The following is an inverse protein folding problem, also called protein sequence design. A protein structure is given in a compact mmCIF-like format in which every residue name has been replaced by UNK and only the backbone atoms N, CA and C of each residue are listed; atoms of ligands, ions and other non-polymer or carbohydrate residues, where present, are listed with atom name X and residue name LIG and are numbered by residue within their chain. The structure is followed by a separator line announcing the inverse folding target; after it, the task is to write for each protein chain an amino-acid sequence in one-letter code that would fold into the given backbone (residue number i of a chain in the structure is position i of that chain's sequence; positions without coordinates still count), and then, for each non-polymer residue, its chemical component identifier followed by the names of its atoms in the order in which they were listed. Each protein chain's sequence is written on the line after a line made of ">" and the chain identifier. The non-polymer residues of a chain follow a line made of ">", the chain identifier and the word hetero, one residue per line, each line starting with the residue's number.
data_IF_578985680993
#
_entry.id   IF_578985680993
#
_cell.length_a   1.000
_cell.length_b   1.000
_cell.length_c   1.000
_cell.angle_alpha   90.00
_cell.angle_beta   90.00
_cell.angle_gamma   90.00
#
_symmetry.space_group_name_H-M   'P 1'
#
loop_
_entity.id
_entity.type
_entity.pdbx_description
1 polymer ?
#
# COMPACT_ATOMS: atom_id res chain seq x y z
N UNK A 1 -8.31 -18.65 -16.89
CA UNK A 1 -7.48 -18.50 -15.77
C UNK A 1 -7.93 -17.51 -15.33
N UNK A 2 -7.61 -17.46 -13.78
CA UNK A 2 -8.03 -16.20 -12.73
C UNK A 2 -7.20 -14.80 -12.95
N UNK A 3 -7.72 -13.70 -13.71
CA UNK A 3 -6.62 -12.52 -13.96
C UNK A 3 -6.42 -12.14 -12.53
N UNK A 4 -5.17 -12.19 -12.45
CA UNK A 4 -4.22 -11.38 -11.15
C UNK A 4 -3.93 -9.99 -11.42
N UNK A 5 -4.61 -8.61 -10.33
CA UNK A 5 -3.79 -7.31 -10.40
C UNK A 5 -3.47 -7.23 -9.62
N UNK A 6 -2.18 -6.36 -9.49
CA UNK A 6 -1.50 -5.59 -7.92
C UNK A 6 -1.80 -4.36 -8.12
N UNK A 7 -2.30 -3.97 -6.95
CA UNK A 7 -2.02 -2.71 -6.53
C UNK A 7 -0.68 -2.24 -5.78
N UNK A 8 -0.04 -1.94 -5.66
CA UNK A 8 1.47 -1.52 -5.31
C UNK A 8 1.64 -0.05 -4.77
N UNK A 9 2.92 0.05 -3.96
CA UNK A 9 3.46 1.58 -3.60
C UNK A 9 3.41 2.04 -2.38
N UNK A 10 4.49 2.74 -2.11
CA UNK A 10 5.03 2.85 -0.56
C UNK A 10 4.38 3.19 0.37
N UNK A 11 4.30 3.45 1.68
CA UNK A 11 3.77 3.54 2.63
C UNK A 11 2.87 5.02 2.49
N UNK A 12 1.67 4.81 2.56
CA UNK A 12 1.01 5.63 3.14
C UNK A 12 0.51 6.14 1.61
N UNK A 13 1.06 5.88 0.75
CA UNK A 13 0.73 6.07 -1.06
C UNK A 13 -1.08 6.77 -1.37
N UNK A 14 -2.04 5.84 -0.45
CA UNK A 14 -3.38 5.37 -0.29
C UNK A 14 -3.71 4.42 -1.26
N UNK A 15 -2.92 2.98 -1.48
CA UNK A 15 -3.48 2.15 -2.38
C UNK A 15 -4.71 1.32 -1.77
N UNK A 16 -5.12 1.14 -0.06
CA UNK A 16 -6.23 0.73 0.50
C UNK A 16 -7.41 1.74 -0.26
N UNK A 17 -7.68 2.74 -0.39
CA UNK A 17 -8.30 4.36 -0.60
C UNK A 17 -8.99 3.56 -2.42
N UNK A 18 -7.40 3.41 -3.20
CA UNK A 18 -7.11 3.41 -4.49
C UNK A 18 -7.97 1.83 -4.60
N UNK A 19 -7.97 1.02 -4.18
CA UNK A 19 -7.91 -0.21 -4.14
C UNK A 19 -9.96 -0.74 -4.23
N UNK A 20 -10.28 0.24 -3.01
CA UNK A 20 -12.22 0.16 -2.95
C UNK A 20 -12.45 0.94 -4.19
N UNK A 21 -11.56 2.06 -4.40
CA UNK A 21 -12.40 2.54 -5.66
C UNK A 21 -12.23 1.52 -7.01
N UNK A 22 -10.95 0.82 -7.10
CA UNK A 22 -10.86 -0.42 -8.08
C UNK A 22 -11.53 -1.46 -8.14
N UNK A 23 -12.08 -2.21 -6.90
CA UNK A 23 -13.02 -3.06 -6.79
C UNK A 23 -14.22 -3.03 -6.85
N UNK A 24 -14.81 -2.00 -6.69
CA UNK A 24 -16.19 -1.13 -7.07
C UNK A 24 -16.47 -1.27 -8.33
N UNK A 25 -15.38 -0.46 -9.37
CA UNK A 25 -15.12 -0.42 -10.55
C UNK A 25 -15.44 -2.26 -11.01
N UNK A 26 -14.86 -2.80 -10.64
CA UNK A 26 -14.74 -3.74 -11.53
C UNK A 26 -15.77 -4.92 -10.82
N UNK A 27 -16.19 -4.90 -9.72
CA UNK A 27 -17.64 -5.50 -9.73
C UNK A 27 -19.09 -4.88 -10.55
N UNK A 28 -18.86 -3.65 -10.69
CA UNK A 28 -19.63 -3.15 -11.34
C UNK A 28 -19.95 -3.76 -13.26
N UNK A 29 -18.35 -3.85 -13.53
CA UNK A 29 -18.35 -4.61 -14.62
C UNK A 29 -18.71 -5.98 -14.77
N UNK A 30 -19.20 -6.32 -13.58
CA UNK A 30 -19.72 -7.73 -13.42
C UNK A 30 -18.63 -9.00 -13.42
N UNK A 31 -17.61 -8.50 -12.78
CA UNK A 31 -16.49 -9.62 -12.22
C UNK A 31 -16.74 -10.49 -11.13
N UNK A 32 -16.83 -11.28 -10.51
CA UNK A 32 -16.26 -11.98 -9.53
C UNK A 32 -14.97 -11.40 -8.78
N UNK A 33 -14.91 -11.11 -8.03
CA UNK A 33 -13.62 -10.19 -7.46
C UNK A 33 -13.29 -10.38 -6.17
N UNK A 34 -11.81 -11.91 -5.92
CA UNK A 34 -11.74 -11.40 -4.17
C UNK A 34 -10.49 -10.25 -4.24
N UNK A 35 -10.14 -9.59 -2.87
CA UNK A 35 -9.04 -8.71 -2.34
C UNK A 35 -8.44 -9.97 -1.92
N UNK A 36 -7.29 -10.09 -2.24
CA UNK A 36 -6.34 -10.32 -1.08
C UNK A 36 -5.21 -9.36 -0.39
N UNK A 37 -5.69 -9.03 0.76
CA UNK A 37 -4.89 -7.97 1.72
C UNK A 37 -3.19 -8.53 2.33
N UNK A 38 -2.47 -7.74 2.53
CA UNK A 38 -1.21 -7.99 3.48
C UNK A 38 -1.13 -6.35 4.36
N UNK A 39 -1.29 -7.08 5.62
CA UNK A 39 -0.76 -5.70 6.71
C UNK A 39 0.56 -6.50 6.87
N UNK A 40 1.30 -5.73 7.08
CA UNK A 40 3.02 -5.58 7.54
C UNK A 40 2.55 -6.03 9.18
N UNK A 41 1.72 -5.13 9.27
CA UNK A 41 1.47 -5.23 11.29
C UNK A 41 0.51 -6.71 11.56
N UNK A 42 1.01 -6.81 13.42
CA UNK A 42 -0.11 -7.63 14.12
C UNK A 42 -1.53 -7.29 14.37
N UNK A 43 -2.45 -6.44 13.82
CA UNK A 43 -3.36 -6.49 13.91
C UNK A 43 -3.70 -5.74 12.37
N UNK A 44 -4.66 -6.39 12.12
CA UNK A 44 -4.97 -6.29 10.07
C UNK A 44 -6.36 -5.54 10.34
N UNK A 45 -5.67 -4.06 10.18
CA UNK A 45 -6.67 -3.15 9.80
C UNK A 45 -7.15 -2.60 8.98
N UNK A 46 -6.58 -3.11 7.98
CA UNK A 46 -6.64 -2.79 6.29
C UNK A 46 -7.69 -3.42 5.98
N UNK A 47 -8.43 -4.80 6.31
CA UNK A 47 -9.56 -5.82 6.10
C UNK A 47 -10.49 -4.95 6.30
N UNK A 48 -10.79 -3.84 7.56
CA UNK A 48 -11.91 -3.35 7.94
C UNK A 48 -12.06 -1.99 6.96
N UNK A 49 -11.21 -1.58 5.85
CA UNK A 49 -11.52 -0.16 5.54
C UNK A 49 -12.15 -0.91 4.35
N UNK A 50 -12.06 -2.18 3.65
CA UNK A 50 -12.72 -2.90 2.62
C UNK A 50 -14.03 -3.35 2.65
N UNK A 51 -14.66 -3.72 3.59
CA UNK A 51 -15.62 -3.57 4.23
C UNK A 51 -16.67 -3.29 3.56
N UNK A 52 -16.80 -2.04 2.92
CA UNK A 52 -17.94 -1.15 2.35
C UNK A 52 -17.85 -1.99 0.92
N UNK A 53 -16.85 -2.52 0.48
CA UNK A 53 -16.86 -2.91 -0.73
C UNK A 53 -17.17 -4.49 -0.98
N UNK A 54 -17.70 -5.22 -0.15
CA UNK A 54 -17.89 -6.67 0.74
C UNK A 54 -19.76 -7.09 0.07
N UNK A 55 -19.54 -8.19 -1.12
CA UNK A 55 -20.86 -8.16 -1.09
C UNK A 55 -20.73 -9.36 -1.94
N UNK A 56 -22.45 -9.17 -2.88
CA UNK A 56 -22.34 -10.61 -3.83
C UNK A 56 -21.28 -10.45 -5.10
N UNK A 57 -20.30 -11.40 -5.01
CA UNK A 57 -19.21 -11.23 -6.26
C UNK A 57 -18.17 -10.20 -5.22
N UNK A 58 -18.01 -10.02 -4.31
CA UNK A 58 -16.29 -9.75 -3.76
C UNK A 58 -16.97 -10.42 -2.30
N UNK A 59 -15.50 -10.91 -2.37
CA UNK A 59 -14.96 -11.35 -0.84
C UNK A 59 -13.66 -10.60 -0.72
N UNK A 60 -12.42 -10.89 0.69
CA UNK A 60 -11.90 -10.45 1.05
C UNK A 60 -10.57 -11.52 1.69
N UNK A 61 -9.66 -11.70 1.73
CA UNK A 61 -8.87 -12.60 2.32
C UNK A 61 -7.52 -11.84 2.39
N UNK A 62 -7.34 -12.19 3.93
CA UNK A 62 -6.50 -11.59 4.14
C UNK A 62 -5.00 -12.06 4.96
N UNK A 63 -3.74 -11.89 4.29
CA UNK A 63 -2.42 -12.56 5.33
C UNK A 63 -1.80 -11.69 6.59
N UNK A 64 -1.72 -12.33 7.58
CA UNK A 64 -1.42 -11.35 8.89
C UNK A 64 0.36 -11.25 8.58
N UNK A 65 0.56 -10.30 8.98
CA UNK A 65 2.28 -9.76 8.95
C UNK A 65 2.96 -10.13 10.31
N UNK A 66 4.26 -9.91 10.49
CA UNK A 66 5.11 -10.50 11.61
C UNK A 66 5.78 -11.58 11.18
N UNK A 67 6.04 -12.11 10.15
CA UNK A 67 6.62 -13.33 10.09
C UNK A 67 7.63 -13.18 8.88
N UNK A 68 8.46 -14.13 9.09
CA UNK A 68 9.96 -14.27 8.07
C UNK A 68 8.96 -14.18 6.49
N UNK A 69 9.91 -13.65 5.59
CA UNK A 69 9.63 -13.61 4.17
C UNK A 69 9.06 -14.90 3.43
N UNK A 70 9.96 -16.00 4.38
CA UNK A 70 9.28 -17.33 3.43
C UNK A 70 8.17 -18.26 4.23
N UNK A 71 8.05 -17.41 5.46
CA UNK A 71 6.53 -17.88 5.76
C UNK A 71 5.17 -17.24 5.48
N UNK A 72 6.06 -15.52 4.60
CA UNK A 72 4.80 -14.89 4.21
C UNK A 72 4.87 -15.22 2.51
N UNK A 73 5.32 -15.86 2.00
CA UNK A 73 5.54 -16.64 0.41
C UNK A 73 4.33 -17.94 0.71
N UNK A 74 4.64 -18.35 1.59
CA UNK A 74 4.11 -19.44 2.12
C UNK A 74 2.41 -19.35 1.96
N UNK A 75 2.37 -18.12 2.93
CA UNK A 75 1.16 -17.96 3.42
C UNK A 75 0.16 -17.06 1.87
N UNK A 76 1.20 -16.12 1.17
CA UNK A 76 0.74 -15.81 0.21
C UNK A 76 -0.29 -16.76 -1.09
N UNK A 77 1.12 -18.14 -1.22
CA UNK A 77 0.95 -19.10 -2.41
C UNK A 77 -0.61 -19.94 -2.00
N UNK A 78 -0.68 -20.44 -0.53
CA UNK A 78 -1.88 -21.13 0.07
C UNK A 78 -3.37 -20.27 -0.13
N UNK A 79 -3.28 -18.44 0.03
CA UNK A 79 -4.47 -17.93 -0.16
C UNK A 79 -4.61 -17.96 -1.62
N UNK A 80 -3.93 -17.97 -2.42
CA UNK A 80 -3.83 -17.81 -4.07
C UNK A 80 -4.60 -18.87 -4.15
N UNK A 81 -4.13 -20.23 -4.06
CA UNK A 81 -4.81 -21.28 -4.61
C UNK A 81 -5.55 -21.35 -4.21
N UNK A 82 -6.05 -21.19 -2.83
CA UNK A 82 -7.48 -21.91 -2.57
C UNK A 82 -8.54 -20.68 -3.39
N UNK A 83 -8.22 -19.80 -3.35
CA UNK A 83 -9.19 -18.38 -4.04
C UNK A 83 -9.60 -18.98 -5.47
N UNK A 84 -8.29 -19.74 -6.83
CA UNK A 84 -8.56 -20.33 -7.27
C UNK A 84 -9.36 -20.93 -7.68
N UNK A 85 -9.90 -21.78 -6.91
CA UNK A 85 -10.54 -22.92 -6.56
C UNK A 85 -12.01 -22.22 -6.01
N UNK A 86 -12.17 -21.23 -5.67
CA UNK A 86 -13.64 -20.18 -5.34
C UNK A 86 -14.25 -19.52 -6.70
N UNK A 87 -14.01 -19.78 -7.64
CA UNK A 87 -14.40 -19.63 -9.20
C UNK A 87 -14.43 -17.59 -9.09
N UNK A 88 -13.48 -17.03 -8.61
CA UNK A 88 -13.30 -15.85 -8.46
C UNK A 88 -13.12 -15.47 -10.51
N UNK A 89 -13.33 -14.74 -10.89
CA UNK A 89 -12.74 -13.77 -12.30
C UNK A 89 -11.30 -13.36 -11.99
N UNK A 90 -11.61 -12.43 -10.77
CA UNK A 90 -10.40 -11.21 -10.34
C UNK A 90 -9.92 -11.67 -9.15
N UNK A 91 -8.53 -11.43 -9.33
CA UNK A 91 -8.10 -11.31 -7.70
C UNK A 91 -7.14 -10.00 -8.30
N UNK A 92 -7.44 -9.29 -6.67
CA UNK A 92 -6.62 -7.59 -7.16
C UNK A 92 -5.67 -8.13 -5.78
N UNK A 93 -4.79 -8.06 -5.38
CA UNK A 93 -3.81 -8.22 -4.34
C UNK A 93 -3.35 -6.80 -4.11
N UNK A 94 -3.53 -6.21 -2.64
CA UNK A 94 -2.55 -5.32 -1.91
C UNK A 94 -1.80 -5.43 -1.20
N UNK A 95 -0.37 -5.52 -1.64
CA UNK A 95 0.81 -5.84 -0.64
C UNK A 95 0.94 -4.66 0.38
N UNK A 96 1.87 -5.01 1.89
CA UNK A 96 2.21 -3.91 2.32
C UNK A 96 2.83 -3.24 1.20
N UNK A 97 3.34 -1.73 2.25
CA UNK A 97 4.22 -0.43 1.58
C UNK A 97 5.10 -0.73 1.58
N UNK A 98 5.77 -2.12 2.22
CA UNK A 98 7.10 -2.36 2.31
C UNK A 98 7.54 -3.82 1.28
N UNK A 99 6.91 -3.84 0.83
CA UNK A 99 6.67 -5.21 0.04
C UNK A 99 8.02 -5.32 -1.23
N UNK A 100 8.49 -6.30 -1.66
CA UNK A 100 9.10 -6.22 -2.52
C UNK A 100 8.75 -7.33 -3.53
N UNK A 101 8.11 -6.60 -4.82
CA UNK A 101 7.26 -7.01 -5.51
C UNK A 101 7.61 -8.33 -6.43
N UNK A 102 9.18 -8.44 -6.17
CA UNK A 102 9.60 -9.60 -7.02
C UNK A 102 8.71 -10.99 -6.36
N UNK A 103 8.55 -10.95 -5.33
CA UNK A 103 8.29 -11.97 -4.64
C UNK A 103 6.65 -12.38 -5.03
N UNK A 104 6.10 -11.33 -5.46
CA UNK A 104 4.54 -11.35 -6.00
C UNK A 104 5.18 -12.22 -7.42
N UNK A 105 5.95 -11.70 -7.87
CA UNK A 105 6.06 -12.39 -9.37
C UNK A 105 6.34 -13.88 -9.39
N UNK A 106 7.41 -14.50 -8.47
CA UNK A 106 7.90 -15.24 -8.56
C UNK A 106 7.10 -16.37 -7.82
N UNK A 107 6.02 -16.03 -6.87
CA UNK A 107 5.25 -16.95 -6.35
C UNK A 107 4.00 -17.32 -7.71
N UNK A 108 3.56 -16.21 -8.80
CA UNK A 108 3.08 -16.64 -9.61
C UNK A 108 3.65 -17.24 -10.60
N UNK A 109 4.47 -17.64 -10.67
CA UNK A 109 5.20 -18.26 -11.88
C UNK A 109 5.68 -19.81 -11.37
N UNK A 110 5.26 -19.91 -9.93
CA UNK A 110 5.18 -21.60 -9.47
C UNK A 110 4.04 -22.28 -9.76
N UNK A 111 4.34 -23.60 -9.77
CA UNK A 111 3.54 -24.37 -9.72
C UNK A 111 2.33 -24.81 -8.45
N UNK A 112 0.94 -24.55 -8.57
CA UNK A 112 0.33 -24.71 -9.75
C UNK A 112 -0.40 -23.35 -10.25
N UNK A 113 0.04 -22.02 -9.56
CA UNK A 113 -0.25 -20.69 -10.15
C UNK A 113 -0.25 -20.32 -11.30
N UNK A 114 1.08 -20.58 -12.20
CA UNK A 114 1.67 -20.35 -12.90
C UNK A 114 0.27 -20.84 -14.37
N UNK A 115 -0.65 -21.89 -14.11
CA UNK A 115 -1.56 -22.41 -14.70
C UNK A 115 -2.94 -22.08 -14.53
N UNK A 116 -2.76 -21.17 -13.27
CA UNK A 116 -5.01 -20.85 -12.57
C UNK A 116 -4.53 -19.64 -13.21
N UNK A 117 -3.55 -18.45 -12.81
CA UNK A 117 -3.35 -17.21 -12.90
C UNK A 117 -2.54 -16.71 -14.03
N UNK A 118 -3.31 -15.84 -14.28
CA UNK A 118 -2.61 -14.73 -15.77
C UNK A 118 -2.73 -13.65 -15.05
N UNK A 119 -1.42 -13.04 -14.88
CA UNK A 119 -1.03 -11.57 -14.58
C UNK A 119 -1.91 -10.58 -15.23
N UNK A 120 -2.81 -9.51 -14.91
CA UNK A 120 -3.57 -8.44 -15.81
C UNK A 120 -2.81 -7.28 -15.55
N UNK A 121 -2.86 -6.17 -14.47
CA UNK A 121 -2.70 -4.61 -14.58
C UNK A 121 -1.89 -4.84 -13.46
N UNK A 122 -0.46 -4.45 -12.90
CA UNK A 122 0.17 -3.62 -12.03
C UNK A 122 0.19 -2.40 -11.87
N UNK A 123 -0.57 -1.83 -11.07
CA UNK A 123 -0.81 -0.42 -10.69
C UNK A 123 0.16 -0.16 -9.61
N UNK A 124 0.77 1.42 -9.70
CA UNK A 124 1.53 1.40 -8.37
C UNK A 124 0.83 2.85 -8.15
N UNK A 125 0.78 2.99 -6.88
CA UNK A 125 0.04 3.97 -6.38
C UNK A 125 1.72 4.79 -5.67
N UNK A 126 1.58 6.06 -6.27
CA UNK A 126 2.69 6.96 -5.62
C UNK A 126 2.03 8.08 -4.65
N UNK A 127 2.56 8.94 -3.76
CA UNK A 127 2.25 10.59 -3.74
C UNK A 127 3.28 11.27 -4.25
N UNK A 128 2.33 12.11 -4.82
CA UNK A 128 2.70 13.41 -5.17
C UNK A 128 3.72 13.98 -4.17
N UNK A 129 3.05 13.97 -2.94
CA UNK A 129 3.97 14.28 -1.79
C UNK A 129 5.21 13.96 -0.98
N UNK A 130 5.55 12.62 -1.73
CA UNK A 130 6.86 12.00 -1.32
C UNK A 130 7.63 12.96 -1.09
N UNK A 131 8.81 12.84 0.16
CA UNK A 131 10.01 13.43 0.37
C UNK A 131 11.02 12.99 -0.81
N UNK A 132 11.40 14.11 -0.99
CA UNK A 132 12.56 14.65 -1.97
C UNK A 132 13.55 13.20 -1.36
N UNK A 133 13.93 12.79 -0.65
CA UNK A 133 15.20 11.91 0.07
C UNK A 133 14.48 10.77 1.11
N UNK A 134 14.99 10.07 0.56
CA UNK A 134 14.77 8.20 1.50
C UNK A 134 16.02 7.91 1.71
N UNK A 135 15.60 6.59 2.69
CA UNK A 135 16.96 5.86 3.14
C UNK A 135 17.22 4.81 1.77
N UNK A 136 18.23 4.62 1.73
CA UNK A 136 18.68 3.11 0.73
C UNK A 136 17.53 2.21 0.39
N UNK A 137 16.95 1.77 1.50
CA UNK A 137 16.14 0.73 1.51
C UNK A 137 14.66 1.03 1.07
N UNK A 138 14.75 2.27 1.73
CA UNK A 138 13.47 3.26 1.14
C UNK A 138 13.54 3.01 -0.47
N UNK A 139 14.38 3.87 -0.80
CA UNK A 139 14.48 4.41 -2.53
C UNK A 139 14.62 3.04 -2.93
N UNK A 140 15.00 1.67 -2.61
CA UNK A 140 14.85 0.68 -3.28
C UNK A 140 13.65 -0.06 -3.69
N UNK A 141 12.63 0.47 -2.37
CA UNK A 141 11.36 -0.39 -2.21
C UNK A 141 10.71 0.50 -3.30
N UNK A 142 10.80 2.04 -3.12
CA UNK A 142 10.20 2.70 -4.14
C UNK A 142 10.63 2.42 -5.83
N UNK A 143 11.58 2.19 -5.89
CA UNK A 143 12.11 1.53 -7.26
C UNK A 143 11.09 0.26 -7.43
N UNK A 144 11.50 -0.84 -6.53
CA UNK A 144 10.45 -2.10 -6.95
C UNK A 144 9.13 -1.83 -7.23
N UNK A 145 8.37 -0.84 -6.48
CA UNK A 145 7.05 -0.84 -6.65
C UNK A 145 6.43 -0.68 -7.74
N UNK A 146 7.07 0.45 -8.35
CA UNK A 146 7.49 1.06 -9.61
C UNK A 146 7.58 0.62 -10.76
N UNK A 147 8.29 -0.55 -10.74
CA UNK A 147 9.21 -1.14 -11.39
C UNK A 147 8.78 -1.52 -12.94
N UNK A 148 8.01 -2.65 -12.44
CA UNK A 148 6.94 -3.58 -12.94
C UNK A 148 5.54 -2.88 -13.34
N UNK A 149 5.04 -2.04 -13.35
CA UNK A 149 3.86 -1.23 -13.33
C UNK A 149 4.06 -0.60 -14.20
N UNK A 150 2.40 -0.96 -14.68
CA UNK A 150 2.12 -0.73 -16.54
C UNK A 150 1.47 0.76 -16.11
N UNK A 151 0.71 1.20 -15.35
CA UNK A 151 0.93 2.60 -14.67
C UNK A 151 1.38 2.77 -13.34
N UNK A 152 1.54 4.10 -13.24
CA UNK A 152 1.85 5.26 -11.67
C UNK A 152 0.73 5.47 -11.77
N UNK A 153 0.07 5.95 -10.41
CA UNK A 153 -1.02 7.02 -10.27
C UNK A 153 -0.71 7.84 -8.62
N UNK A 154 -0.12 9.14 -9.37
CA UNK A 154 -0.04 9.66 -8.40
C UNK A 154 -1.32 10.63 -7.42
N UNK A 155 -0.83 9.64 -6.18
CA UNK A 155 -2.81 10.17 -4.66
C UNK A 155 -2.02 11.77 -4.57
N UNK A 156 -3.06 12.37 -4.26
CA UNK A 156 -3.20 13.82 -3.65
C UNK A 156 -2.38 14.43 -4.71
N UNK A 157 -2.59 14.08 -6.22
CA UNK A 157 -1.88 15.07 -7.38
C UNK A 157 -2.98 16.79 -6.74
N UNK A 158 -4.10 16.32 -6.11
CA UNK A 158 -5.11 17.30 -6.17
C UNK A 158 -4.49 18.48 -5.20
N UNK A 159 -3.85 18.02 -4.16
CA UNK A 159 -3.04 19.13 -3.13
C UNK A 159 -1.49 19.39 -3.44
N UNK A 160 -0.75 19.12 -4.74
CA UNK A 160 0.05 19.15 -4.75
C UNK A 160 0.11 20.25 -6.39
N UNK A 161 1.15 21.33 -6.28
CA UNK A 161 1.47 21.90 -7.06
C UNK A 161 2.21 21.04 -8.70
N UNK A 162 1.78 21.54 -9.49
CA UNK A 162 2.50 20.94 -10.96
C UNK A 162 3.71 20.89 -10.85
N UNK A 163 4.48 21.21 -10.04
CA UNK A 163 6.18 20.77 -9.80
C UNK A 163 6.44 19.91 -8.70
N UNK A 164 5.76 19.89 -7.96
CA UNK A 164 5.60 18.80 -6.70
C UNK A 164 5.27 17.53 -7.32
N UNK A 165 4.24 17.47 -8.22
CA UNK A 165 3.79 16.29 -9.33
C UNK A 165 5.26 15.54 -9.99
N UNK A 166 5.67 16.85 -11.00
CA UNK A 166 7.09 17.03 -11.74
C UNK A 166 8.52 16.05 -11.10
N UNK A 167 8.32 16.32 -9.64
CA UNK A 167 9.82 16.04 -8.60
C UNK A 167 9.24 14.83 -8.41
N UNK A 168 8.36 14.55 -7.77
CA UNK A 168 7.93 12.71 -7.83
C UNK A 168 8.20 11.49 -8.62
N UNK A 169 7.59 12.31 -10.01
CA UNK A 169 8.29 11.31 -11.36
C UNK A 169 9.49 11.37 -11.26
N UNK A 170 10.56 12.80 -11.39
CA UNK A 170 11.82 12.51 -11.24
C UNK A 170 12.43 11.83 -10.22
N UNK A 171 12.15 11.77 -9.05
CA UNK A 171 12.04 11.10 -8.22
C UNK A 171 12.10 9.50 -8.63
N UNK A 172 11.01 8.94 -8.99
CA UNK A 172 10.62 7.67 -9.67
C UNK A 172 11.91 7.48 -10.76
N UNK A 173 12.57 8.17 -11.63
CA UNK A 173 13.67 8.03 -12.09
C UNK A 173 14.86 7.85 -11.61
N UNK A 174 14.72 8.84 -10.71
CA UNK A 174 16.53 8.23 -9.98
C UNK A 174 16.34 7.46 -9.06
N UNK A 175 15.29 6.55 -8.71
CA UNK A 175 14.89 5.72 -7.81
C UNK A 175 15.53 4.24 -8.53
N UNK A 176 14.36 4.37 -9.73
CA UNK A 176 15.10 3.18 -10.75
C UNK A 176 16.14 3.29 -11.38
N UNK A 177 16.79 4.57 -11.61
CA UNK A 177 18.27 4.18 -11.86
C UNK A 177 19.38 4.13 -10.86
N UNK A 178 19.33 4.27 -9.80
CA UNK A 178 19.70 4.11 -8.53
C UNK A 178 19.85 2.13 -8.14
N UNK A 179 18.37 1.86 -8.72
CA UNK A 179 18.17 0.31 -8.76
C UNK A 179 19.09 0.18 -9.83
N UNK A 180 19.21 0.51 -11.00
CA UNK A 180 20.35 0.20 -12.00
C UNK A 180 19.20 -0.59 -13.19
N UNK A 181 17.52 0.09 -13.17
CA UNK A 181 17.26 -0.69 -13.56
C UNK A 181 16.62 -0.34 -14.67
N UNK A 182 16.37 -1.08 -15.75
CA UNK A 182 16.07 -1.23 -17.40
C UNK A 182 14.45 -0.22 -17.57
N UNK A 183 13.49 0.01 -16.68
CA UNK A 183 12.68 0.82 -16.60
C UNK A 183 12.97 2.06 -16.92
N UNK A 184 12.12 2.72 -18.25
CA UNK A 184 11.48 4.05 -18.24
C UNK A 184 10.30 4.32 -18.58
N UNK A 185 9.92 5.39 -17.89
CA UNK A 185 8.30 5.52 -18.12
C UNK A 185 8.09 6.28 -19.01
N UNK A 186 7.01 5.71 -19.70
CA UNK A 186 6.62 6.00 -21.46
C UNK A 186 5.40 7.23 -21.05
N UNK A 187 5.04 8.47 -22.00
CA UNK A 187 4.25 9.66 -21.75
C UNK A 187 3.35 8.66 -21.36
N UNK A 188 2.19 9.09 -20.07
CA UNK A 188 1.08 8.23 -20.15
C UNK A 188 1.14 7.38 -19.47
N UNK A 189 2.22 7.17 -18.78
CA UNK A 189 2.33 5.41 -17.71
C UNK A 189 2.15 6.58 -16.46
N UNK A 190 2.82 7.41 -15.92
CA UNK A 190 2.54 8.67 -15.10
C UNK A 190 1.10 9.43 -15.29
N UNK A 191 0.24 8.82 -14.38
CA UNK A 191 -0.98 9.37 -14.23
C UNK A 191 -1.36 10.58 -13.03
N UNK A 192 -1.50 11.71 -13.21
CA UNK A 192 -1.64 13.01 -12.16
C UNK A 192 -3.08 13.32 -12.46
N UNK A 193 -3.70 12.97 -11.28
CA UNK A 193 -5.35 12.80 -12.19
C UNK A 193 -5.96 13.03 -9.86
N UNK A 194 -6.75 14.12 -10.18
CA UNK A 194 -7.74 14.03 -8.85
C UNK A 194 -8.23 12.41 -8.82
N UNK A 195 -8.36 12.00 -7.91
CA UNK A 195 -8.58 10.67 -8.09
C UNK A 195 -10.71 10.54 -7.72
N UNK A 196 -10.97 11.75 -7.37
CA UNK A 196 -12.57 12.19 -7.45
C UNK A 196 -12.83 12.30 -8.40
N UNK A 197 -12.12 12.60 -9.74
CA UNK A 197 -12.59 12.94 -11.22
C UNK A 197 -12.03 11.31 -12.06
N UNK A 198 -11.36 10.89 -11.37
CA UNK A 198 -11.55 9.16 -11.96
C UNK A 198 -12.31 8.94 -12.79
N UNK A 199 -12.66 8.57 -13.93
CA UNK A 199 -14.23 8.04 -14.95
C UNK A 199 -13.98 6.25 -15.18
N UNK A 200 -14.85 6.28 -15.39
CA UNK A 200 -15.24 4.58 -16.00
C UNK A 200 -14.17 4.53 -16.64
N UNK A 201 -13.82 5.05 -17.28
CA UNK A 201 -12.78 5.38 -18.70
C UNK A 201 -11.32 5.18 -18.29
N UNK A 202 -11.00 5.55 -17.42
CA UNK A 202 -9.74 6.14 -16.05
C UNK A 202 -9.71 4.40 -15.87
N UNK A 203 -10.50 3.99 -15.43
CA UNK A 203 -10.43 2.59 -14.52
C UNK A 203 -10.41 1.58 -15.57
N UNK A 204 -10.84 1.61 -16.56
CA UNK A 204 -11.07 0.88 -17.71
C UNK A 204 -9.60 0.84 -18.35
N UNK A 205 -9.07 1.97 -18.55
CA UNK A 205 -7.10 2.07 -19.00
C UNK A 205 -6.52 1.77 -17.74
N UNK A 206 -6.66 1.28 -16.40
CA UNK A 206 -6.07 1.33 -15.52
C UNK A 206 -6.44 -0.38 -15.29
N UNK A 207 -7.47 -1.18 -15.58
CA UNK A 207 -7.40 -2.59 -15.88
C UNK A 207 -7.06 -3.08 -16.47
N UNK A 208 -6.59 -2.23 -17.51
CA UNK A 208 -6.04 -2.68 -18.95
C UNK A 208 -4.72 -2.86 -19.02
N UNK A 209 -4.27 -1.17 -18.32
CA UNK A 209 -2.48 -1.19 -18.50
C UNK A 209 -1.30 -2.10 -18.80
N UNK A 210 -1.72 -3.38 -18.15
CA UNK A 210 -0.82 -4.14 -18.03
C UNK A 210 0.06 -4.03 -17.10
N UNK A 211 1.55 -4.78 -17.43
CA UNK A 211 2.68 -4.56 -16.61
C UNK A 211 3.82 -4.12 -17.40
N UNK A 212 5.07 -4.16 -16.74
CA UNK A 212 5.84 -4.31 -17.58
C UNK A 212 7.14 -4.96 -16.95
N UNK A 213 7.87 -5.56 -17.77
CA UNK A 213 9.28 -6.20 -17.50
C UNK A 213 10.15 -5.48 -17.59
N UNK A 214 10.95 -5.31 -16.82
CA UNK A 214 12.60 -4.62 -16.48
C UNK A 214 13.38 -5.82 -15.53
N UNK A 215 14.46 -5.46 -16.04
CA UNK A 215 15.77 -6.21 -14.89
C UNK A 215 16.33 -4.94 -14.11
N UNK A 216 16.69 -5.59 -12.56
CA UNK A 216 17.46 -4.50 -11.77
C UNK A 216 18.45 -5.47 -10.95
N UNK A 217 19.29 -3.92 -10.65
CA UNK A 217 20.21 -4.97 -8.89
C UNK A 217 19.30 -5.05 -8.01
N UNK A 218 19.16 -6.32 -7.95
CA UNK A 218 18.17 -6.51 -6.43
C UNK A 218 18.88 -6.09 -5.26
N UNK A 219 18.56 -5.36 -4.27
CA UNK A 219 19.15 -5.53 -2.96
C UNK A 219 18.69 -5.96 -2.07
N UNK A 220 19.73 -7.10 -1.38
CA UNK A 220 19.47 -7.76 -0.53
C UNK A 220 19.28 -7.14 0.89
N UNK A 221 18.59 -6.86 1.25
CA UNK A 221 17.98 -6.87 2.57
C UNK A 221 16.92 -7.49 3.62
N UNK A 222 17.08 -7.79 4.95
CA UNK A 222 16.14 -8.08 5.54
C UNK A 222 14.95 -7.08 5.76
N UNK A 223 14.06 -7.19 5.28
CA UNK A 223 12.71 -5.76 5.05
C UNK A 223 12.08 -6.06 6.23
N UNK A 224 12.22 -7.02 7.19
CA UNK A 224 11.46 -7.22 8.96
C UNK A 224 12.81 -6.97 9.74
N UNK A 225 13.97 -6.88 9.29
CA UNK A 225 14.83 -6.01 9.95
C UNK A 225 15.13 -4.32 9.47
N UNK A 226 14.78 -4.36 8.39
CA UNK A 226 15.23 -2.66 8.23
C UNK A 226 13.94 -2.07 8.98
N UNK A 227 12.71 -2.68 8.54
CA UNK A 227 11.22 -1.77 8.78
C UNK A 227 10.82 -2.44 9.98
N UNK A 228 10.34 -1.58 11.25
CA UNK A 228 9.96 -1.89 11.74
C UNK A 228 8.12 -1.72 12.13
N UNK A 229 6.93 -2.25 12.66
CA UNK A 229 5.63 -2.18 12.68
C UNK A 229 5.39 -1.93 14.49
N UNK A 230 5.11 -1.03 14.63
CA UNK A 230 5.11 -0.96 16.36
C UNK A 230 3.52 -0.84 16.38
N UNK A 231 2.51 -1.81 17.21
CA UNK A 231 1.20 -1.36 17.55
C UNK A 231 1.53 -1.07 18.90
N UNK A 232 0.37 -0.07 19.24
CA UNK A 232 -0.20 0.49 20.15
C UNK A 232 -1.54 0.66 20.37
N UNK A 233 -2.16 -0.24 21.64
CA UNK A 233 -3.83 -0.64 21.47
C UNK A 233 -3.93 0.26 23.06
N UNK A 234 -5.13 0.54 22.99
CA UNK A 234 -5.85 1.05 24.12
C UNK A 234 -5.04 2.41 24.97
N UNK A 235 -5.19 3.11 23.90
CA UNK A 235 -4.13 4.74 24.52
C UNK A 235 -5.29 5.59 24.62
N UNK A 236 -6.74 5.42 24.13
CA UNK A 236 -7.39 6.20 24.46
C UNK A 236 -7.50 7.93 23.98
N UNK A 237 -6.68 7.83 22.87
CA UNK A 237 -6.58 8.97 22.36
C UNK A 237 -7.62 10.03 21.55
N UNK A 238 -7.97 10.73 21.53
CA UNK A 238 -8.81 11.97 21.42
C UNK A 238 -8.10 11.67 19.54
N UNK A 239 -8.94 11.75 18.37
CA UNK A 239 -8.10 12.13 17.19
C UNK A 239 -7.91 12.90 17.02
N UNK A 240 -7.88 14.88 18.02
CA UNK A 240 -6.84 15.65 17.81
C UNK A 240 -5.55 15.44 18.62
N UNK A 241 -5.58 14.49 19.78
CA UNK A 241 -4.49 14.06 20.50
C UNK A 241 -3.53 13.02 19.46
N UNK A 242 -4.05 12.48 19.01
CA UNK A 242 -3.81 11.41 17.96
C UNK A 242 -2.65 12.28 16.64
N UNK A 243 -3.74 13.02 16.14
CA UNK A 243 -3.30 13.94 14.99
C UNK A 243 -2.11 14.54 15.66
N UNK A 244 -1.73 15.16 16.63
CA UNK A 244 -0.67 15.93 17.57
C UNK A 244 0.25 14.56 17.69
N UNK A 245 0.16 13.55 18.13
CA UNK A 245 1.08 12.43 18.62
C UNK A 245 1.70 12.24 17.16
N UNK A 246 1.43 11.95 16.18
CA UNK A 246 1.27 11.38 14.86
C UNK A 246 2.74 12.61 14.46
N UNK A 247 2.06 13.99 14.10
CA UNK A 247 2.82 15.22 13.83
C UNK A 247 4.54 15.07 15.05
N UNK A 248 4.50 14.82 16.14
CA UNK A 248 5.45 14.90 17.02
C UNK A 248 6.35 13.54 16.87
N UNK A 249 5.68 12.91 16.63
CA UNK A 249 6.67 11.54 16.49
C UNK A 249 7.23 11.30 14.99
N UNK A 250 7.03 12.13 14.04
CA UNK A 250 7.90 12.94 12.57
C UNK A 250 8.75 13.65 13.10
N UNK A 251 8.71 14.42 14.00
CA UNK A 251 10.08 15.26 14.29
C UNK A 251 10.76 14.68 15.59
N UNK A 252 10.38 13.86 16.21
CA UNK A 252 11.21 13.27 17.00
C UNK A 252 12.33 12.34 16.71
N UNK A 253 13.56 12.20 16.59
CA UNK A 253 14.83 11.61 16.08
C UNK A 253 15.39 10.66 17.00
N UNK A 254 14.36 10.69 18.34
CA UNK A 254 14.51 10.00 19.52
C UNK A 254 13.95 8.66 19.25
N UNK A 255 12.49 8.58 18.41
CA UNK A 255 11.73 7.45 17.80
C UNK A 255 12.45 7.14 17.31
N UNK A 256 13.50 7.48 16.51
CA UNK A 256 13.98 6.71 14.70
C UNK A 256 12.92 7.22 13.67
N UNK A 257 13.87 6.60 12.77
CA UNK A 257 12.94 7.66 11.38
C UNK A 257 11.47 6.82 11.17
N UNK A 258 10.63 7.41 11.51
CA UNK A 258 8.89 7.33 11.07
C UNK A 258 9.01 7.85 9.98
N UNK A 259 7.98 6.83 9.02
CA UNK A 259 7.92 6.56 7.92
C UNK A 259 6.10 7.03 7.78
N UNK A 260 5.31 6.37 8.14
CA UNK A 260 4.08 6.23 8.53
C UNK A 260 3.56 5.99 10.30
N UNK A 261 2.39 6.99 10.57
CA UNK A 261 1.41 6.92 11.65
C UNK A 261 0.07 5.91 10.73
N UNK A 262 -0.82 5.28 11.51
CA UNK A 262 -1.74 4.52 11.12
C UNK A 262 -2.43 4.83 12.70
N UNK A 263 -3.57 5.74 13.03
CA UNK A 263 -4.24 4.98 14.10
C UNK A 263 -5.96 5.16 14.08
N UNK A 264 -6.64 4.74 14.64
CA UNK A 264 -7.71 4.52 14.92
C UNK A 264 -8.56 4.92 15.96
N UNK A 265 -9.05 5.99 16.22
CA UNK A 265 -10.25 6.57 17.35
C UNK A 265 -11.90 7.05 17.18
N UNK A 266 -12.39 6.61 17.98
CA UNK A 266 -14.00 7.57 18.60
C UNK A 266 -13.78 8.31 18.27
N UNK A 267 -14.86 9.01 16.98
CA UNK A 267 -15.21 10.01 16.52
C UNK A 267 -16.11 10.91 18.08
N UNK A 268 -16.20 11.82 17.68
CA UNK A 268 -16.79 12.49 18.78
C UNK A 268 -18.44 12.50 18.51
N UNK A 269 -18.96 12.45 17.46
CA UNK A 269 -20.36 12.15 17.05
C UNK A 269 -20.58 10.87 16.95
N UNK A 270 -19.86 10.22 17.18
CA UNK A 270 -20.15 8.18 17.79
C UNK A 270 -19.55 7.88 15.80
N UNK A 271 -19.43 6.28 15.97
CA UNK A 271 -18.69 5.99 15.09
C UNK A 271 -16.98 6.52 15.12
N UNK A 272 -15.92 6.12 13.99
CA UNK A 272 -14.69 6.10 14.19
C UNK A 272 -14.11 6.78 13.08
N UNK A 273 -12.85 7.18 13.35
CA UNK A 273 -12.01 7.93 12.45
C UNK A 273 -10.70 6.89 12.01
N UNK A 274 -10.38 7.02 11.32
CA UNK A 274 -8.84 6.43 10.79
C UNK A 274 -8.39 7.92 10.59
N UNK A 275 -6.88 7.62 11.07
CA UNK A 275 -5.69 8.65 11.30
C UNK A 275 -5.06 7.76 10.48
N UNK A 276 -4.68 8.33 9.00
CA UNK A 276 -3.45 8.38 7.90
C UNK A 276 -2.39 9.34 8.12
N UNK A 277 -1.18 9.00 8.66
CA UNK A 277 -0.16 10.51 8.61
C UNK A 277 1.16 9.61 8.11
N UNK A 278 2.00 10.50 6.93
CA UNK A 278 3.30 10.82 6.60
C UNK A 278 3.84 11.89 7.22
N UNK A 279 5.27 12.04 6.96
CA UNK A 279 5.74 13.71 6.89
C UNK A 279 5.67 14.40 5.87
N UNK A 280 4.75 13.75 4.99
CA UNK A 280 4.16 15.26 4.15
C UNK A 280 3.08 15.29 4.18
N UNK A 281 1.62 14.75 5.25
CA UNK A 281 0.27 15.22 6.11
C UNK A 281 -0.07 14.37 6.53
N UNK A 282 -0.96 14.49 7.42
CA UNK A 282 -1.93 13.84 8.19
C UNK A 282 -3.78 13.72 7.11
N UNK A 283 -4.41 12.86 7.19
CA UNK A 283 -5.45 12.63 6.83
C UNK A 283 -6.42 12.35 8.11
N UNK A 284 -7.19 12.48 8.32
CA UNK A 284 -8.61 11.65 8.90
C UNK A 284 -10.15 11.79 8.36
N UNK A 285 -10.11 10.76 8.21
CA UNK A 285 -11.55 9.91 7.59
C UNK A 285 -12.99 9.32 8.42
N UNK A 286 -13.81 9.00 8.21
CA UNK A 286 -14.82 8.49 9.37
C UNK A 286 -14.71 6.97 8.32
N UNK A 287 -14.43 5.92 9.27
CA UNK A 287 -14.75 4.48 8.94
C UNK A 287 -16.14 3.88 9.77
N UNK A 288 -16.30 2.93 9.15
CA UNK A 288 -17.83 1.97 9.86
C UNK A 288 -17.35 1.49 11.39
N UNK A 289 -16.34 0.88 10.92
CA UNK A 289 -15.90 0.30 12.33
C UNK A 289 -14.39 0.42 12.85
N UNK A 290 -13.66 -0.04 13.83
CA UNK A 290 -12.68 0.69 14.12
C UNK A 290 -12.49 0.07 15.61
N UNK A 291 -10.93 0.25 15.77
CA UNK A 291 -10.81 -0.36 17.13
C UNK A 291 -9.63 0.59 17.94
N UNK A 292 -9.22 0.84 18.82
CA UNK A 292 -8.40 2.08 19.30
C UNK A 292 -7.27 1.34 19.40
N UNK A 293 -6.05 1.71 18.00
CA UNK A 293 -4.89 1.01 17.74
C UNK A 293 -3.89 2.40 17.13
N UNK A 294 -2.92 2.03 17.28
CA UNK A 294 -1.94 3.33 16.69
C UNK A 294 -0.73 2.69 16.31
N UNK A 295 -0.21 2.43 15.14
CA UNK A 295 0.44 1.45 14.09
C UNK A 295 1.55 2.61 13.29
N UNK A 296 2.88 2.87 14.36
CA UNK A 296 3.77 3.54 13.96
C UNK A 296 4.91 2.63 13.16
N UNK A 297 5.39 2.79 11.68
CA UNK A 297 5.89 2.23 10.85
C UNK A 297 6.94 3.23 10.81
N UNK A 298 8.58 2.33 10.56
CA UNK A 298 9.47 3.15 9.99
C UNK A 298 10.78 2.05 10.14
N UNK A 299 12.12 3.18 10.46
CA UNK A 299 13.46 2.60 10.99
C UNK A 299 14.09 2.55 11.87
N UNK A 300 14.69 1.98 12.63
CA UNK A 300 15.71 1.69 13.47
C UNK A 300 14.57 2.75 14.56
N UNK A 301 13.21 1.77 15.38
CA UNK A 301 12.05 2.50 16.03
C UNK A 301 12.42 1.90 17.54
N UNK A 302 12.51 3.37 17.70
CA UNK A 302 12.65 3.14 19.70
C UNK A 302 11.17 2.85 20.27
N UNK A 303 10.71 1.80 20.78
CA UNK A 303 9.28 1.89 20.89
C UNK A 303 8.81 2.45 22.33
N UNK A 304 10.14 2.78 23.34
CA UNK A 304 9.74 3.20 24.60
C UNK A 304 9.50 4.68 24.17
N UNK A 305 10.27 5.57 23.33
CA UNK A 305 10.49 7.01 23.27
C UNK A 305 9.00 7.07 22.30
N UNK A 306 8.64 6.31 21.06
CA UNK A 306 7.52 6.40 21.00
C UNK A 306 6.23 6.72 21.85
N UNK A 307 6.13 5.28 22.78
CA UNK A 307 5.25 5.44 23.55
C UNK A 307 5.15 6.25 24.70
N UNK A 308 6.19 6.60 24.92
CA UNK A 308 6.33 8.09 25.80
C UNK A 308 5.70 9.23 25.06
N UNK A 309 6.01 9.83 23.93
CA UNK A 309 5.68 10.30 22.74
C UNK A 309 3.94 10.75 22.79
N UNK A 310 3.48 9.03 22.45
CA UNK A 310 1.78 8.82 22.12
C UNK A 310 1.37 9.43 23.54
N UNK A 311 1.87 9.06 24.53
CA UNK A 311 1.39 9.54 25.85
C UNK A 311 0.86 11.02 25.85
N UNK A 312 1.62 11.70 26.03
CA UNK A 312 1.94 13.21 26.18
C UNK A 312 3.48 13.42 26.88
#
# INVERSE_FOLDING_TARGET
>A
MVQVDLITGFLGAGKTTFLRRYVRYLVQQGHKVCILENDFGAVNVDAMLVQEVLGPGCDVETISGGCDCDTHQRRMRTKLIAMAMRGFDRVVVEPSGIFDVDEFFDILRDDPLDRWYQLGSVIAIVDALLPETLSPQAEYLLASETMNAGCVLLSRAQLAAPAQCAAAAAHLERALEAAKSSRRFAPGEILAKDWDALTDADLAALAACGYRQASCEKLHFDQHAAFTSLCFLELHLTPQQLQTAAQRLFAAPECGQVLRVKGFAPAPAGGWLELNATAAGCTLAPIPQGQEVVIVIGEALDKAAIEAKLKG
#
